data_IF_796521970477
#
_entry.id   IF_796521970477
#
_cell.length_a   1.000
_cell.length_b   1.000
_cell.length_c   1.000
_cell.angle_alpha   90.00
_cell.angle_beta   90.00
_cell.angle_gamma   90.00
#
_symmetry.space_group_name_H-M   'P 1'
#
loop_
_entity.id
_entity.type
_entity.pdbx_description
1 polymer ?
#
# COMPACT_ATOMS: atom_id res chain seq x y z
N UNK A 1 10.05 6.63 -0.12
CA UNK A 1 9.40 6.01 -1.04
C UNK A 1 10.15 5.68 -2.71
N UNK A 2 9.77 4.87 -2.85
CA UNK A 2 10.72 3.79 -3.93
C UNK A 2 11.95 3.39 -3.79
N UNK A 3 12.84 2.95 -4.54
CA UNK A 3 13.74 1.85 -4.58
C UNK A 3 15.11 2.08 -3.66
N UNK A 4 15.18 3.61 -3.77
CA UNK A 4 16.01 4.65 -3.14
C UNK A 4 15.49 4.76 -1.65
N UNK A 5 14.06 4.32 -1.08
CA UNK A 5 13.51 4.72 -0.08
C UNK A 5 14.29 4.20 1.32
N UNK A 6 13.95 5.03 2.44
CA UNK A 6 14.69 4.41 3.40
C UNK A 6 13.78 3.90 4.24
N UNK A 7 14.59 3.17 5.70
CA UNK A 7 13.60 2.13 6.35
C UNK A 7 13.25 3.61 7.94
N UNK A 8 12.11 3.29 8.32
CA UNK A 8 11.74 4.08 9.90
C UNK A 8 11.75 3.05 11.23
N UNK A 9 12.78 3.14 11.98
CA UNK A 9 12.49 2.57 13.05
C UNK A 9 11.47 2.71 14.57
N UNK A 10 10.67 2.04 14.37
CA UNK A 10 8.92 2.31 15.32
C UNK A 10 9.87 1.38 16.97
N UNK A 11 9.91 2.59 18.12
CA UNK A 11 10.16 2.44 19.56
C UNK A 11 8.30 0.92 19.61
N UNK A 12 8.95 0.17 20.08
CA UNK A 12 7.67 -1.17 20.61
C UNK A 12 7.58 -0.88 21.96
N UNK A 13 6.29 -1.05 22.51
CA UNK A 13 6.28 -0.68 24.06
C UNK A 13 7.01 -2.24 24.93
N UNK A 14 7.46 -3.03 24.32
CA UNK A 14 8.22 -4.21 24.57
C UNK A 14 8.96 -4.80 23.38
N UNK A 15 10.14 -5.10 24.17
CA UNK A 15 10.88 -5.88 23.23
C UNK A 15 11.97 -4.65 22.62
N UNK A 16 12.04 -5.75 20.49
CA UNK A 16 13.09 -4.53 20.35
C UNK A 16 12.42 -3.57 19.50
N UNK A 17 12.82 -2.88 18.95
CA UNK A 17 11.87 -1.98 17.57
C UNK A 17 11.99 -2.44 16.82
N UNK A 18 10.69 -2.03 15.77
CA UNK A 18 10.29 -2.45 14.81
C UNK A 18 11.13 -1.54 13.34
N UNK A 19 11.48 -2.24 12.60
CA UNK A 19 12.39 -1.56 11.32
C UNK A 19 11.47 -1.93 10.07
N UNK A 20 10.47 -0.79 9.40
CA UNK A 20 9.61 -1.16 8.39
C UNK A 20 10.16 -0.29 7.31
N UNK A 21 9.53 -0.54 6.48
CA UNK A 21 9.57 0.63 5.23
C UNK A 21 7.87 0.48 4.48
N UNK A 22 6.94 -0.07 5.16
CA UNK A 22 5.83 -0.42 5.18
C UNK A 22 5.04 1.36 5.91
N UNK A 23 4.43 2.29 4.31
CA UNK A 23 3.34 3.75 4.70
C UNK A 23 2.39 3.22 6.32
N UNK A 24 1.72 2.16 5.84
CA UNK A 24 0.48 1.73 6.97
C UNK A 24 1.26 1.81 8.42
N UNK A 25 2.50 0.82 8.36
CA UNK A 25 2.33 0.70 10.00
C UNK A 25 3.12 2.07 10.61
N UNK A 26 4.04 2.65 9.47
CA UNK A 26 4.50 3.71 9.72
C UNK A 26 3.24 5.05 10.24
N UNK A 27 2.61 5.15 9.72
CA UNK A 27 1.69 5.76 9.62
C UNK A 27 0.24 5.68 10.85
N UNK A 28 -0.16 4.25 11.13
CA UNK A 28 -0.38 3.83 12.38
C UNK A 28 0.30 4.06 13.65
N UNK A 29 1.71 4.04 13.87
CA UNK A 29 2.58 4.53 14.72
C UNK A 29 2.61 5.79 15.20
N UNK A 30 2.07 6.59 14.68
CA UNK A 30 2.47 8.47 15.04
C UNK A 30 1.13 8.75 15.47
N UNK A 31 1.22 9.35 16.53
CA UNK A 31 0.41 10.07 17.34
C UNK A 31 0.54 11.42 17.63
N UNK A 32 0.34 12.46 17.88
CA UNK A 32 0.89 13.66 18.20
C UNK A 32 -0.24 14.34 19.39
N UNK A 33 0.75 15.01 20.41
CA UNK A 33 0.53 15.19 21.43
C UNK A 33 -0.72 16.30 21.46
N UNK A 34 -0.18 17.53 20.27
CA UNK A 34 -0.87 18.57 20.02
C UNK A 34 -3.00 17.92 19.46
N UNK A 35 -3.55 17.90 19.83
CA UNK A 35 -4.90 17.68 19.32
C UNK A 35 -5.52 18.10 17.67
N UNK A 36 -5.11 18.96 17.59
CA UNK A 36 -5.51 19.42 16.34
C UNK A 36 -4.47 19.09 15.29
N UNK A 37 -2.88 19.14 15.59
CA UNK A 37 -2.68 18.17 14.70
C UNK A 37 -2.31 16.85 14.87
N UNK A 38 -3.02 16.18 15.95
CA UNK A 38 -3.08 14.81 15.56
C UNK A 38 -4.54 14.15 15.42
N UNK A 39 -5.96 15.35 15.08
CA UNK A 39 -7.11 14.84 13.64
C UNK A 39 -6.32 15.08 12.76
N UNK A 40 -5.56 15.94 12.10
CA UNK A 40 -5.17 15.78 10.58
C UNK A 40 -4.12 14.19 11.07
N UNK A 41 -3.28 14.14 11.70
CA UNK A 41 -2.31 12.55 11.69
C UNK A 41 -3.42 11.41 11.20
N UNK A 42 -4.56 11.64 12.59
CA UNK A 42 -5.49 10.30 12.31
C UNK A 42 -6.39 10.50 11.24
N UNK A 43 -6.92 11.50 10.07
CA UNK A 43 -7.74 11.34 9.46
C UNK A 43 -6.70 11.03 7.64
N UNK A 44 -4.93 11.42 8.23
CA UNK A 44 -4.19 10.30 7.26
C UNK A 44 -4.00 9.13 7.15
N UNK A 45 -3.76 8.36 8.76
CA UNK A 45 -3.87 7.20 8.81
C UNK A 45 -5.04 6.57 8.27
N UNK A 46 -6.27 6.81 8.10
CA UNK A 46 -7.19 6.12 8.26
C UNK A 46 -7.08 6.18 6.03
N UNK A 47 -6.31 6.85 5.75
CA UNK A 47 -6.05 6.82 4.33
C UNK A 47 -5.00 6.03 4.10
N UNK A 48 -4.81 5.65 5.09
CA UNK A 48 -3.34 4.75 4.70
C UNK A 48 -4.13 3.60 5.01
N UNK A 49 -4.73 3.23 6.36
CA UNK A 49 -5.43 2.07 6.52
C UNK A 49 -6.34 1.48 5.46
N UNK A 50 -7.72 2.06 4.65
CA UNK A 50 -8.55 1.85 3.67
C UNK A 50 -7.64 1.57 2.72
N UNK A 51 -6.46 2.49 2.34
CA UNK A 51 -5.69 1.35 1.02
C UNK A 51 -5.41 0.16 0.98
N UNK A 52 -4.82 0.00 2.40
CA UNK A 52 -3.83 -1.17 2.90
C UNK A 52 -5.31 -2.33 2.56
N UNK A 53 -6.32 -1.90 3.50
CA UNK A 53 -7.33 -3.10 3.56
C UNK A 53 -7.94 -3.55 2.28
N UNK A 54 -7.98 -2.37 1.46
CA UNK A 54 -8.96 -2.96 -0.13
C UNK A 54 -7.82 -2.91 -1.41
N UNK A 55 -6.34 -2.93 -0.98
CA UNK A 55 -5.30 -2.94 -2.37
C UNK A 55 -4.18 -3.53 -1.63
N UNK A 56 -4.01 -3.74 -0.16
CA UNK A 56 -2.78 -4.36 0.20
C UNK A 56 -1.61 -4.10 -0.08
N UNK A 57 -1.82 -2.42 -1.16
CA UNK A 57 -0.20 -2.07 -1.29
C UNK A 57 -0.58 -0.67 -1.78
N UNK A 58 0.42 0.28 -2.15
CA UNK A 58 0.02 1.72 -2.25
C UNK A 58 -0.18 2.72 -1.01
N UNK A 59 0.06 2.24 0.07
CA UNK A 59 -0.05 3.09 1.38
C UNK A 59 0.95 4.27 1.43
N UNK A 60 1.33 4.18 0.84
CA UNK A 60 2.76 5.55 1.01
C UNK A 60 2.04 6.61 -0.01
N UNK A 61 1.53 6.09 -1.31
CA UNK A 61 1.09 6.90 -2.73
C UNK A 61 0.27 7.60 -2.09
N UNK A 62 -0.80 6.57 -1.51
CA UNK A 62 -2.09 7.61 -0.62
C UNK A 62 -2.10 8.42 -0.07
N UNK A 63 -0.95 8.52 1.64
CA UNK A 63 -0.84 9.16 2.06
C UNK A 63 -0.53 10.53 1.37
N UNK A 64 0.89 10.33 0.95
CA UNK A 64 1.43 11.94 -0.27
C UNK A 64 0.52 12.31 -0.69
N UNK A 65 -0.53 11.76 -1.86
CA UNK A 65 -1.44 12.45 -2.36
C UNK A 65 -2.64 13.05 -1.59
N UNK A 66 -3.20 12.31 -0.50
CA UNK A 66 -3.61 13.14 0.74
C UNK A 66 -2.91 14.15 1.13
N UNK A 67 -2.23 14.41 1.44
CA UNK A 67 -1.39 15.62 1.80
C UNK A 67 -1.46 16.42 1.21
N UNK A 68 -0.92 15.86 -0.72
CA UNK A 68 -1.09 17.10 -1.62
C UNK A 68 -2.35 17.46 -1.65
N UNK A 69 -3.53 16.93 -1.42
CA UNK A 69 -4.83 17.43 -1.68
C UNK A 69 -5.21 17.97 -0.82
N UNK A 70 -4.37 18.22 0.58
CA UNK A 70 -5.25 18.95 1.39
C UNK A 70 -4.28 19.92 2.00
N UNK A 71 -3.11 20.17 1.56
CA UNK A 71 -2.23 21.33 0.94
C UNK A 71 -3.19 22.45 0.27
N UNK A 72 -3.31 22.04 -0.68
CA UNK A 72 -3.39 22.72 -1.96
C UNK A 72 -5.19 22.73 -1.93
N UNK A 73 -5.76 22.09 -1.14
CA UNK A 73 -7.14 22.36 -0.75
C UNK A 73 -7.48 23.52 0.29
N UNK A 74 -6.58 23.83 1.43
CA UNK A 74 -6.40 24.60 2.53
C UNK A 74 -5.47 25.93 1.80
N UNK A 75 -5.11 25.97 0.86
CA UNK A 75 -4.31 27.07 -0.07
C UNK A 75 -5.75 27.98 -0.66
N UNK A 76 -6.47 27.32 -1.46
CA UNK A 76 -7.01 27.37 -2.25
C UNK A 76 -8.72 28.49 -1.74
N UNK A 77 -8.99 27.73 -0.26
CA UNK A 77 -10.18 28.32 0.86
C UNK A 77 -9.78 29.84 1.21
N UNK A 78 -10.51 30.53 0.29
CA UNK A 78 -10.59 31.79 0.94
C UNK A 78 -11.72 32.69 1.10
N UNK A 79 -12.14 33.88 1.53
CA UNK A 79 -13.24 34.06 1.55
C UNK A 79 -14.40 34.91 0.57
N UNK A 80 -15.16 33.74 0.53
CA UNK A 80 -16.33 33.57 -0.84
C UNK A 80 -15.72 32.08 -1.57
N UNK A 81 -15.12 31.39 -1.06
CA UNK A 81 -15.27 30.03 -1.67
C UNK A 81 -16.16 29.34 -0.77
N UNK A 82 -16.35 28.01 -1.90
CA UNK A 82 -17.05 26.74 -1.21
C UNK A 82 -16.47 25.85 -1.19
N UNK A 83 -16.18 25.39 -0.30
CA UNK A 83 -15.07 23.73 0.20
C UNK A 83 -16.29 22.71 -0.50
N UNK A 84 -17.27 22.66 -0.68
CA UNK A 84 -18.51 21.78 -0.68
C UNK A 84 -18.17 21.51 -2.47
N UNK A 85 -18.42 22.73 -3.18
CA UNK A 85 -17.98 22.37 -4.38
C UNK A 85 -16.68 22.15 -4.70
N UNK A 86 -15.66 22.53 -3.94
CA UNK A 86 -14.06 22.13 -4.49
C UNK A 86 -14.40 20.81 -4.51
N UNK A 87 -14.66 19.90 -3.20
CA UNK A 87 -14.91 18.60 -2.80
C UNK A 87 -14.99 17.92 -4.39
N UNK A 88 -16.37 18.52 -4.50
CA UNK A 88 -17.45 18.02 -5.65
C UNK A 88 -16.29 17.72 -7.16
N UNK A 89 -16.09 18.77 -7.65
CA UNK A 89 -15.09 18.87 -8.99
C UNK A 89 -13.93 17.83 -8.71
N UNK A 90 -13.16 17.91 -7.75
CA UNK A 90 -11.82 17.37 -6.78
C UNK A 90 -12.82 15.50 -7.09
N UNK A 91 -13.41 15.31 -7.21
CA UNK A 91 -14.30 13.55 -7.23
C UNK A 91 -14.34 13.71 -8.67
N UNK A 92 -15.02 14.60 -9.69
CA UNK A 92 -14.91 14.58 -10.72
C UNK A 92 -13.71 14.08 -11.48
N UNK A 93 -12.88 14.74 -11.19
CA UNK A 93 -11.16 15.01 -11.68
C UNK A 93 -10.71 13.59 -11.25
N UNK A 94 -11.21 12.79 -9.98
CA UNK A 94 -10.70 11.52 -9.89
C UNK A 94 -11.65 10.65 -10.65
N UNK A 95 -12.48 10.87 -10.42
CA UNK A 95 -13.91 9.67 -11.40
C UNK A 95 -12.91 9.80 -12.73
N UNK A 96 -12.61 10.91 -13.83
CA UNK A 96 -12.13 10.94 -14.77
C UNK A 96 -10.36 10.19 -14.85
N UNK A 97 -9.97 10.73 -13.94
CA UNK A 97 -8.52 10.25 -13.58
C UNK A 97 -8.63 8.22 -13.82
N UNK A 98 -9.48 7.54 -13.02
CA UNK A 98 -9.81 6.72 -12.88
C UNK A 98 -10.12 5.89 -14.31
N UNK A 99 -11.36 6.37 -15.00
CA UNK A 99 -11.87 5.85 -16.48
C UNK A 99 -10.42 6.07 -17.48
N UNK A 100 -9.77 6.73 -17.14
CA UNK A 100 -8.51 6.92 -17.80
C UNK A 100 -7.02 5.57 -17.52
N UNK A 101 -6.87 6.14 -16.46
CA UNK A 101 -5.94 4.88 -15.81
C UNK A 101 -6.80 3.08 -16.41
N UNK A 102 -7.95 3.12 -16.20
CA UNK A 102 -8.59 1.64 -16.91
C UNK A 102 -8.19 1.17 -18.37
N UNK A 103 -8.27 2.98 -19.07
CA UNK A 103 -8.37 2.70 -20.74
C UNK A 103 -6.80 2.53 -20.81
N UNK A 104 -5.80 3.00 -20.23
CA UNK A 104 -4.25 2.30 -20.08
C UNK A 104 -4.04 1.26 -19.57
N UNK A 105 -4.77 0.65 -18.71
CA UNK A 105 -4.71 -0.71 -18.06
C UNK A 105 -4.19 -1.76 -19.16
N UNK A 106 -3.15 -2.75 -19.23
CA UNK A 106 -3.14 -3.49 -19.89
C UNK A 106 -3.61 -4.78 -19.04
N UNK A 107 -3.89 -6.13 -19.00
CA UNK A 107 -3.75 -7.17 -19.11
C UNK A 107 -2.41 -7.97 -18.82
N UNK A 108 -2.17 -8.86 -17.56
CA UNK A 108 -1.54 -10.01 -17.16
C UNK A 108 -1.54 -10.33 -17.74
N UNK A 109 -0.46 -10.89 -18.61
CA UNK A 109 -0.80 -12.44 -20.07
C UNK A 109 0.66 -13.01 -19.50
N UNK A 110 1.78 -13.20 -19.43
CA UNK A 110 2.89 -13.91 -18.83
C UNK A 110 3.18 -13.79 -17.53
N UNK A 111 3.77 -14.88 -17.19
CA UNK A 111 4.04 -15.51 -15.57
C UNK A 111 5.96 -14.54 -15.25
N UNK A 112 6.63 -14.00 -16.55
CA UNK A 112 7.71 -13.21 -16.02
C UNK A 112 7.01 -11.37 -15.79
N UNK A 113 5.41 -10.99 -16.52
CA UNK A 113 4.93 -10.09 -16.05
C UNK A 113 4.65 -10.56 -14.58
N UNK A 114 4.32 -11.41 -13.88
CA UNK A 114 4.26 -11.31 -13.01
C UNK A 114 5.05 -11.38 -11.90
N UNK A 115 6.44 -12.06 -12.52
CA UNK A 115 7.30 -11.78 -11.73
C UNK A 115 8.32 -10.72 -11.41
N UNK A 116 7.89 -9.78 -12.46
CA UNK A 116 8.64 -8.45 -12.88
C UNK A 116 7.35 -7.75 -11.65
N UNK A 117 5.75 -7.92 -11.79
CA UNK A 117 5.33 -6.93 -10.46
C UNK A 117 5.58 -7.19 -8.92
N UNK A 118 5.58 -8.61 -8.73
CA UNK A 118 5.91 -8.91 -7.39
C UNK A 118 7.33 -8.54 -6.88
N UNK A 119 8.74 -8.49 -8.06
CA UNK A 119 10.11 -7.91 -8.04
C UNK A 119 9.91 -6.35 -7.62
N UNK A 120 8.81 -5.48 -8.27
CA UNK A 120 9.01 -4.21 -7.85
C UNK A 120 8.35 -3.91 -6.39
N UNK A 121 7.18 -4.61 -6.37
CA UNK A 121 6.80 -4.31 -5.09
C UNK A 121 7.65 -4.68 -3.80
N UNK A 122 8.04 -5.77 -4.08
CA UNK A 122 9.46 -6.96 -3.11
C UNK A 122 10.71 -6.04 -3.24
N UNK A 123 10.46 -4.40 -3.23
CA UNK A 123 11.70 -3.21 -3.35
C UNK A 123 12.57 -3.37 -3.93
N UNK A 124 12.51 -4.58 -5.47
CA UNK A 124 13.78 -4.57 -6.28
C UNK A 124 14.51 -6.25 -5.46
N UNK A 125 13.15 -6.72 -5.46
CA UNK A 125 14.16 -8.69 -4.41
C UNK A 125 13.60 -9.48 -5.70
N UNK A 126 14.52 -9.86 -6.76
CA UNK A 126 14.01 -10.88 -7.77
C UNK A 126 13.94 -12.01 -7.38
N UNK A 127 14.90 -12.40 -5.83
CA UNK A 127 14.57 -14.10 -5.41
C UNK A 127 13.12 -13.92 -5.00
N UNK A 128 12.38 -13.34 -3.90
CA UNK A 128 10.84 -12.66 -3.99
C UNK A 128 9.91 -12.89 -5.46
N UNK A 129 10.61 -12.39 -5.81
CA UNK A 129 9.38 -12.18 -6.99
C UNK A 129 9.76 -13.57 -8.05
N UNK A 130 10.63 -14.28 -8.27
CA UNK A 130 10.75 -15.69 -8.62
C UNK A 130 10.27 -16.62 -7.85
N UNK A 131 9.63 -16.57 -6.64
CA UNK A 131 9.45 -17.38 -5.80
C UNK A 131 8.21 -17.17 -5.96
N UNK A 132 7.38 -16.61 -5.60
CA UNK A 132 5.64 -15.81 -6.14
C UNK A 132 5.19 -16.33 -7.46
N UNK A 133 6.15 -16.11 -8.16
CA UNK A 133 5.89 -16.40 -9.71
C UNK A 133 5.78 -17.85 -9.98
N UNK A 134 7.04 -18.39 -9.23
CA UNK A 134 6.97 -20.47 -9.38
C UNK A 134 5.16 -20.90 -8.01
N UNK A 135 5.31 -20.08 -7.22
CA UNK A 135 4.26 -20.10 -6.08
C UNK A 135 2.85 -20.08 -7.09
N UNK A 136 2.74 -18.86 -8.12
CA UNK A 136 1.39 -18.57 -8.96
C UNK A 136 1.48 -19.50 -9.77
N UNK A 137 1.90 -20.33 -10.35
CA UNK A 137 2.36 -20.98 -11.87
C UNK A 137 1.43 -22.18 -11.49
N UNK A 138 1.97 -23.09 -10.06
CA UNK A 138 1.98 -23.91 -9.38
C UNK A 138 0.34 -24.49 -8.88
N UNK A 139 -0.09 -23.02 -8.08
CA UNK A 139 -1.11 -22.81 -7.35
C UNK A 139 -2.80 -22.56 -8.55
N UNK A 140 -2.12 -21.45 -9.40
CA UNK A 140 -2.46 -21.13 -10.46
C UNK A 140 -3.09 -19.64 -9.82
N UNK A 141 -3.19 -18.72 -10.57
CA UNK A 141 -3.18 -17.11 -10.84
C UNK A 141 -4.21 -16.97 -9.27
N UNK A 142 -5.65 -17.70 -8.91
CA UNK A 142 -6.63 -17.45 -8.24
C UNK A 142 -5.95 -18.83 -6.72
N UNK A 143 -5.04 -19.21 -6.82
CA UNK A 143 -5.09 -19.87 -5.91
C UNK A 143 -4.17 -18.89 -4.55
N UNK A 144 -4.46 -19.62 -3.30
CA UNK A 144 -4.11 -19.11 -2.50
C UNK A 144 -3.07 -19.31 -1.72
N UNK A 145 -1.73 -18.24 -1.06
CA UNK A 145 -0.20 -18.12 -0.97
C UNK A 145 -0.25 -17.73 0.52
N UNK A 146 0.12 -18.62 1.19
CA UNK A 146 0.44 -17.88 2.34
C UNK A 146 1.27 -17.53 2.84
N UNK A 147 2.02 -16.79 3.72
CA UNK A 147 3.31 -16.44 4.00
C UNK A 147 3.52 -17.05 5.74
N UNK A 148 5.11 -17.50 6.13
CA UNK A 148 4.99 -17.82 7.68
C UNK A 148 6.65 -17.38 7.57
N UNK A 149 6.59 -17.27 8.84
CA UNK A 149 8.24 -17.24 9.40
C UNK A 149 8.84 -18.35 9.05
N UNK A 150 9.96 -18.34 8.62
CA UNK A 150 10.78 -19.73 8.29
C UNK A 150 11.84 -19.98 9.36
N UNK A 151 12.41 -21.10 9.81
CA UNK A 151 13.47 -21.72 10.50
C UNK A 151 14.65 -21.47 9.92
N UNK A 152 14.98 -21.48 8.50
CA UNK A 152 16.06 -21.28 7.81
C UNK A 152 16.75 -20.06 7.33
N UNK A 153 17.84 -20.05 6.83
CA UNK A 153 18.35 -18.51 6.39
C UNK A 153 17.88 -18.39 4.98
N UNK A 154 17.01 -19.16 4.08
CA UNK A 154 17.06 -18.89 2.72
C UNK A 154 15.17 -19.18 2.69
N UNK A 155 14.86 -18.24 1.77
CA UNK A 155 13.16 -18.41 1.26
C UNK A 155 12.86 -20.07 0.74
N UNK A 156 11.63 -20.50 1.14
CA UNK A 156 11.56 -21.65 1.24
C UNK A 156 9.85 -21.63 0.46
N UNK A 157 9.46 -22.44 -1.16
CA UNK A 157 8.18 -22.74 -1.43
C UNK A 157 7.58 -24.02 -0.59
N UNK A 158 6.90 -23.96 -0.02
CA UNK A 158 6.31 -25.28 0.61
C UNK A 158 4.64 -25.68 -0.33
N UNK A 159 4.09 -26.42 -0.98
CA UNK A 159 3.09 -26.74 -1.71
C UNK A 159 2.12 -27.67 -0.69
N UNK A 160 1.34 -27.55 -0.44
CA UNK A 160 0.16 -28.08 0.29
C UNK A 160 -1.01 -28.22 -0.06
N UNK A 161 -1.24 -29.45 -1.13
CA UNK A 161 -2.23 -29.48 -1.44
C UNK A 161 -3.45 -30.24 -0.84
N UNK A 162 -4.43 -29.27 -0.46
CA UNK A 162 -5.51 -29.14 0.94
C UNK A 162 -6.74 -28.20 0.39
N UNK A 163 -7.86 -28.62 1.31
CA UNK A 163 -8.84 -27.48 1.00
C UNK A 163 -8.77 -26.57 2.13
N UNK A 164 -8.87 -25.20 1.57
CA UNK A 164 -9.20 -24.17 2.33
C UNK A 164 -11.14 -24.05 2.16
N UNK A 165 -10.74 -23.55 3.25
CA UNK A 165 -12.86 -23.11 3.30
C UNK A 165 -12.90 -21.91 3.70
N UNK A 166 -13.58 -21.06 3.11
CA UNK A 166 -13.58 -19.56 3.47
C UNK A 166 -14.65 -19.56 4.61
N UNK A 167 -13.78 -19.18 5.85
CA UNK A 167 -14.97 -18.57 6.71
C UNK A 167 -14.65 -17.48 6.83
#
# INVERSE_FOLDING_TARGET
MGPKGRTVIIEQSWGSPKVTKDGVTVAKSIDLKDKYKNIGAKLVQDVANNTNEEAGDGTTTATVLARSIAKEGFEKISKGANPVEIRRGVMLAVDAVIAELKKQSKPVTTPEEIAQVATISANGDKDIGNIISDAMKKVGRKGVITVKDGKTLNDELEIIEGMKFDR
#
